data_IF_437242635439
#
_entry.id   IF_437242635439
#
_cell.length_a   1.000
_cell.length_b   1.000
_cell.length_c   1.000
_cell.angle_alpha   90.00
_cell.angle_beta   90.00
_cell.angle_gamma   90.00
#
_symmetry.space_group_name_H-M   'P 1'
#
loop_
_entity.id
_entity.type
_entity.pdbx_description
1 polymer ?
#
# COMPACT_ATOMS: atom_id res chain seq x y z
N UNK A 1 22.15 22.37 14.22
CA UNK A 1 20.53 22.01 13.64
C UNK A 1 20.79 22.18 11.97
N UNK A 2 20.65 21.28 11.49
CA UNK A 2 20.27 21.35 9.93
C UNK A 2 19.12 22.16 9.86
N UNK A 3 19.13 23.25 9.42
CA UNK A 3 18.03 24.13 8.75
C UNK A 3 17.40 23.94 7.66
N UNK A 4 16.31 23.07 7.06
CA UNK A 4 16.08 22.31 5.67
C UNK A 4 15.39 23.76 4.77
N UNK A 5 15.70 24.45 3.89
CA UNK A 5 15.27 24.87 2.93
C UNK A 5 14.02 24.06 2.53
N UNK A 6 12.92 24.87 2.65
CA UNK A 6 11.98 24.92 2.28
C UNK A 6 11.81 24.84 0.46
N UNK A 7 11.41 23.74 0.04
CA UNK A 7 11.49 23.43 -1.65
C UNK A 7 10.93 24.57 -2.05
N UNK A 8 10.68 24.98 -3.30
CA UNK A 8 9.66 25.87 -4.03
C UNK A 8 9.20 25.52 -5.04
N UNK A 9 7.65 25.04 -4.61
CA UNK A 9 6.41 24.20 -5.81
C UNK A 9 7.34 24.32 -7.20
N UNK A 10 7.49 23.23 -7.48
CA UNK A 10 7.67 23.10 -8.75
C UNK A 10 6.41 23.48 -9.74
N UNK A 11 6.79 24.57 -10.98
CA UNK A 11 5.52 24.72 -11.77
C UNK A 11 5.01 23.46 -12.65
N UNK A 12 4.42 22.85 -12.42
CA UNK A 12 4.15 21.69 -13.31
C UNK A 12 4.60 21.81 -14.71
N UNK A 13 4.25 21.08 -16.06
CA UNK A 13 4.44 21.13 -17.19
C UNK A 13 2.91 21.17 -17.38
N UNK A 14 2.07 21.37 -16.40
CA UNK A 14 0.80 20.96 -17.37
C UNK A 14 -0.16 22.26 -17.60
N UNK A 15 -0.70 22.22 -18.63
CA UNK A 15 -1.51 23.34 -18.92
C UNK A 15 -3.14 23.34 -18.46
N UNK A 16 -2.96 23.96 -17.40
CA UNK A 16 -4.32 23.87 -16.45
C UNK A 16 -5.47 24.84 -17.21
N UNK A 17 -5.34 25.77 -17.55
CA UNK A 17 -5.92 26.68 -18.71
C UNK A 17 -7.07 25.65 -19.36
N UNK A 18 -6.03 25.39 -20.74
CA UNK A 18 -6.43 23.84 -21.77
C UNK A 18 -7.69 23.06 -20.87
N UNK A 19 -7.37 22.42 -19.53
CA UNK A 19 -7.79 21.08 -19.27
C UNK A 19 -9.27 21.89 -18.52
N UNK A 20 -9.13 23.09 -17.89
CA UNK A 20 -10.10 23.34 -17.31
C UNK A 20 -11.75 24.20 -18.94
N UNK A 21 -10.71 24.37 -19.87
CA UNK A 21 -11.68 24.86 -21.10
C UNK A 21 -12.33 23.54 -21.93
N UNK A 22 -11.65 22.17 -21.93
CA UNK A 22 -12.32 21.30 -22.37
C UNK A 22 -14.04 20.58 -22.10
N UNK A 23 -14.69 20.34 -23.06
CA UNK A 23 -15.97 19.95 -22.91
C UNK A 23 -16.06 18.37 -22.14
N UNK A 24 -17.11 18.83 -21.49
CA UNK A 24 -17.88 16.94 -20.63
C UNK A 24 -17.63 15.87 -22.21
N UNK A 25 -18.31 16.71 -22.78
CA UNK A 25 -18.06 15.06 -24.07
C UNK A 25 -17.02 15.17 -24.73
N UNK A 26 -16.25 16.02 -24.78
CA UNK A 26 -14.58 15.74 -25.56
C UNK A 26 -14.05 15.03 -24.05
N UNK A 27 -13.99 15.03 -23.30
CA UNK A 27 -13.69 14.27 -21.62
C UNK A 27 -13.86 12.81 -21.94
N UNK A 28 -15.71 12.38 -22.28
CA UNK A 28 -15.96 11.45 -22.40
C UNK A 28 -15.09 10.42 -23.58
N UNK A 29 -15.50 11.61 -24.31
CA UNK A 29 -15.30 10.49 -25.83
C UNK A 29 -13.58 10.59 -25.22
N UNK A 30 -12.22 10.89 -24.92
CA UNK A 30 -11.63 10.55 -24.35
C UNK A 30 -11.21 9.51 -23.47
N UNK A 31 -11.88 9.56 -22.51
CA UNK A 31 -12.12 8.00 -21.95
C UNK A 31 -12.54 6.86 -22.19
N UNK A 32 -13.71 7.01 -22.93
CA UNK A 32 -14.08 5.73 -24.34
C UNK A 32 -12.91 5.29 -24.52
N UNK A 33 -12.23 6.12 -25.36
CA UNK A 33 -11.10 5.81 -26.22
C UNK A 33 -9.90 5.05 -25.64
N UNK A 34 -9.67 5.33 -24.58
CA UNK A 34 -8.33 4.99 -23.69
C UNK A 34 -8.32 3.15 -23.00
N UNK A 35 -7.66 2.59 -23.91
CA UNK A 35 -7.58 1.28 -23.79
C UNK A 35 -6.75 0.98 -22.68
N UNK A 36 -5.70 1.69 -21.65
CA UNK A 36 -5.01 1.39 -20.77
C UNK A 36 -6.15 1.79 -19.24
N UNK A 37 -7.48 2.70 -19.83
CA UNK A 37 -8.67 2.98 -18.66
C UNK A 37 -10.01 2.13 -18.91
N UNK A 38 -10.52 1.37 -19.51
CA UNK A 38 -11.34 0.60 -19.68
C UNK A 38 -12.41 1.45 -18.65
N UNK A 39 -13.88 1.71 -19.01
CA UNK A 39 -15.17 1.94 -18.70
C UNK A 39 -15.29 1.10 -17.77
N UNK A 40 -15.70 1.29 -16.78
CA UNK A 40 -15.66 0.60 -15.05
C UNK A 40 -17.73 0.79 -14.81
N UNK A 41 -18.49 -0.45 -14.94
CA UNK A 41 -19.32 -0.59 -14.50
C UNK A 41 -20.02 -1.18 -13.44
N UNK A 42 -21.13 -0.84 -12.67
CA UNK A 42 -21.73 -1.41 -11.39
C UNK A 42 -21.25 -3.04 -11.39
N UNK A 43 -21.39 -3.98 -12.27
CA UNK A 43 -20.98 -4.96 -11.85
C UNK A 43 -19.61 -5.38 -11.59
N UNK A 44 -18.47 -4.91 -12.15
CA UNK A 44 -17.09 -4.54 -12.07
C UNK A 44 -16.85 -4.44 -10.67
N UNK A 45 -18.06 -3.22 -9.82
CA UNK A 45 -17.47 -2.69 -8.94
C UNK A 45 -18.20 -3.77 -7.95
N UNK A 46 -19.09 -4.53 -8.23
CA UNK A 46 -19.94 -5.52 -7.21
C UNK A 46 -19.10 -6.96 -7.19
N UNK A 47 -17.65 -7.09 -7.84
CA UNK A 47 -17.17 -8.08 -8.16
C UNK A 47 -15.70 -7.70 -8.07
N UNK A 48 -15.16 -6.41 -7.35
CA UNK A 48 -13.97 -6.16 -7.25
C UNK A 48 -13.54 -6.23 -5.54
N UNK A 49 -12.49 -6.75 -6.07
CA UNK A 49 -11.86 -7.12 -4.30
C UNK A 49 -11.02 -6.52 -3.82
N UNK A 50 -11.79 -5.54 -2.64
CA UNK A 50 -11.42 -4.33 -1.67
C UNK A 50 -9.65 -5.22 -1.45
N UNK A 51 -8.40 -4.90 -1.93
CA UNK A 51 -7.24 -5.09 -1.40
C UNK A 51 -7.12 -3.83 -0.31
N UNK A 52 -7.12 -4.08 1.13
CA UNK A 52 -6.65 -3.02 1.68
C UNK A 52 -5.24 -3.73 2.15
N UNK A 53 -3.95 -2.69 1.93
CA UNK A 53 -2.54 -3.10 2.56
C UNK A 53 -2.74 -3.37 4.24
N UNK A 54 -2.67 -4.56 4.71
CA UNK A 54 -2.74 -5.31 5.72
C UNK A 54 -1.46 -3.88 6.59
N UNK A 55 -2.39 -3.14 7.72
CA UNK A 55 -1.41 -1.83 8.52
C UNK A 55 -0.36 -2.89 8.89
N UNK A 56 0.88 -2.97 8.58
CA UNK A 56 2.36 -3.11 9.10
C UNK A 56 2.40 -1.79 9.64
N UNK A 57 2.52 -1.95 11.13
CA UNK A 57 3.18 -0.94 12.25
C UNK A 57 4.32 -1.21 12.53
N UNK A 58 5.20 -0.08 12.11
CA UNK A 58 6.80 -0.18 12.33
C UNK A 58 6.85 0.03 13.53
N UNK A 59 7.07 -0.83 14.78
CA UNK A 59 7.21 -0.92 16.02
C UNK A 59 8.90 -0.39 16.01
N UNK A 60 9.67 -0.25 17.12
CA UNK A 60 11.47 -0.32 17.40
C UNK A 60 10.90 -1.39 19.01
N UNK A 61 11.59 -3.08 18.47
CA UNK A 61 11.52 -3.96 19.68
C UNK A 61 12.85 -4.53 19.14
N UNK A 62 13.25 -4.92 20.69
CA UNK A 62 14.42 -5.68 21.25
C UNK A 62 13.89 -7.08 21.39
N UNK A 63 15.36 -8.27 21.05
CA UNK A 63 15.02 -9.02 20.92
C UNK A 63 16.51 -9.88 21.44
N UNK A 64 16.68 -10.98 21.86
CA UNK A 64 18.09 -11.95 22.14
C UNK A 64 18.33 -11.71 20.60
N UNK A 65 19.71 -12.04 21.01
CA UNK A 65 20.85 -12.09 19.95
C UNK A 65 20.63 -12.98 18.95
N UNK A 66 20.64 -14.32 19.88
CA UNK A 66 20.34 -15.70 19.71
C UNK A 66 19.28 -15.76 18.30
N UNK A 67 18.16 -14.96 19.08
CA UNK A 67 16.82 -15.20 17.90
C UNK A 67 17.22 -14.37 16.73
N UNK A 68 17.86 -13.13 16.68
CA UNK A 68 18.33 -12.59 15.60
C UNK A 68 19.13 -13.36 15.10
N UNK A 69 20.01 -13.73 15.43
CA UNK A 69 21.18 -14.62 14.63
C UNK A 69 20.56 -15.66 13.98
N UNK A 70 20.10 -16.81 14.73
CA UNK A 70 19.12 -17.46 14.04
C UNK A 70 18.17 -17.23 13.00
N UNK A 71 17.58 -16.10 13.31
CA UNK A 71 16.73 -15.87 11.59
C UNK A 71 17.72 -15.16 10.54
N UNK A 72 18.96 -14.59 11.30
CA UNK A 72 20.09 -13.96 9.89
C UNK A 72 20.60 -15.21 9.32
N UNK A 73 20.94 -16.39 9.36
CA UNK A 73 21.09 -17.26 8.79
C UNK A 73 20.73 -17.84 7.79
N UNK A 74 19.27 -17.46 7.42
CA UNK A 74 18.17 -17.67 6.79
C UNK A 74 18.18 -17.43 5.33
N UNK A 75 18.90 -16.00 5.68
CA UNK A 75 19.15 -14.57 4.56
C UNK A 75 18.39 -13.67 4.89
N UNK A 76 18.58 -12.51 3.81
CA UNK A 76 18.43 -10.76 4.25
C UNK A 76 16.85 -10.49 4.37
N UNK A 77 15.90 -11.30 4.26
CA UNK A 77 14.35 -11.47 5.08
C UNK A 77 13.97 -11.77 5.70
N UNK A 78 14.84 -11.92 6.98
CA UNK A 78 14.73 -12.39 7.95
C UNK A 78 13.57 -11.77 9.18
N UNK A 79 13.56 -10.23 8.92
CA UNK A 79 12.23 -10.10 9.60
C UNK A 79 11.00 -10.35 9.02
N UNK A 80 10.90 -10.66 7.63
CA UNK A 80 9.83 -11.29 7.22
C UNK A 80 9.12 -12.62 7.78
N UNK A 81 10.31 -13.36 8.06
CA UNK A 81 10.30 -14.90 8.55
C UNK A 81 9.77 -14.58 9.55
N UNK A 82 10.90 -13.77 10.98
CA UNK A 82 10.37 -13.47 12.55
C UNK A 82 9.21 -12.82 12.49
N UNK A 83 8.49 -12.03 11.88
CA UNK A 83 6.63 -12.17 11.24
C UNK A 83 5.98 -12.98 11.09
N UNK A 84 6.23 -13.78 10.35
CA UNK A 84 5.20 -14.92 9.87
C UNK A 84 5.24 -15.85 10.99
N UNK A 85 6.44 -16.37 12.24
CA UNK A 85 6.08 -17.03 13.30
C UNK A 85 5.53 -16.28 14.49
N UNK A 86 5.84 -15.16 14.61
CA UNK A 86 4.66 -14.27 15.42
C UNK A 86 3.38 -14.46 14.83
N UNK A 87 2.62 -14.10 13.55
CA UNK A 87 1.72 -14.07 13.26
C UNK A 87 0.85 -15.56 13.38
N UNK A 88 1.59 -16.74 12.88
CA UNK A 88 1.22 -18.21 13.78
C UNK A 88 1.26 -18.30 14.75
N UNK A 89 2.25 -17.94 15.82
CA UNK A 89 1.66 -17.98 17.45
C UNK A 89 0.91 -17.28 17.40
N UNK A 90 0.28 -16.17 17.28
CA UNK A 90 -1.28 -15.46 17.55
C UNK A 90 -2.26 -15.85 16.76
N UNK A 91 -1.87 -16.45 15.47
CA UNK A 91 -3.55 -17.68 15.10
C UNK A 91 -3.35 -18.35 16.13
N UNK A 92 -2.97 -19.23 16.44
CA UNK A 92 -2.93 -20.18 17.09
C UNK A 92 -3.40 -20.09 18.74
N UNK A 93 -2.89 -18.98 18.98
CA UNK A 93 -3.47 -18.74 20.25
C UNK A 93 -4.69 -17.98 20.87
N UNK A 94 -5.22 -17.34 19.02
CA UNK A 94 -6.64 -16.83 19.35
C UNK A 94 -7.69 -18.26 18.91
N UNK A 95 -7.41 -18.94 18.14
CA UNK A 95 -7.80 -20.58 17.72
C UNK A 95 -8.02 -21.58 19.29
N UNK A 96 -7.29 -21.36 20.57
CA UNK A 96 -7.44 -21.96 21.33
C UNK A 96 -8.14 -20.75 22.42
N UNK A 97 -8.33 -19.91 22.62
CA UNK A 97 -9.23 -19.48 23.30
C UNK A 97 -10.61 -19.36 22.42
N UNK A 98 -11.58 -19.90 23.61
CA UNK A 98 -13.09 -20.02 22.95
C UNK A 98 -13.33 -18.54 22.09
N UNK A 99 -14.07 -18.19 21.01
CA UNK A 99 -14.91 -17.04 21.54
C UNK A 99 -15.70 -16.79 22.19
N UNK A 100 -15.55 -15.77 23.00
CA UNK A 100 -16.60 -14.93 24.50
C UNK A 100 -17.22 -14.03 23.71
#
# INVERSE_FOLDING_TARGET
MPSSKAAKAATGRTDWATLRAMSEDEIERIAAEDEENPATDEDYWANANIYAPANKIVIHATFDKEVVEFFQRGGADYSARMNAVLRSYVEAQQSEKPKR
#
